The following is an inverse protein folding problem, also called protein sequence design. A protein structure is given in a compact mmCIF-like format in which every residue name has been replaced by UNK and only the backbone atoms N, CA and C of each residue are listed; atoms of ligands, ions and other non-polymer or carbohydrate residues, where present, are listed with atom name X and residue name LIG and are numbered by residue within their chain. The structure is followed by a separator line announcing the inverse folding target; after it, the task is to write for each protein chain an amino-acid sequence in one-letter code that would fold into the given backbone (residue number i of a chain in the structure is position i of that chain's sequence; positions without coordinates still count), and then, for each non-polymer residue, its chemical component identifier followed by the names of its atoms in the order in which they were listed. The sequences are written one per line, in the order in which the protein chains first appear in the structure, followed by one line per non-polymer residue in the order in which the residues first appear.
data_IF_975144777766
#
_entry.id   IF_975144777766
#
_cell.length_a   1.000
_cell.length_b   1.000
_cell.length_c   1.000
_cell.angle_alpha   90.00
_cell.angle_beta   90.00
_cell.angle_gamma   90.00
#
_symmetry.space_group_name_H-M   'P 1'
#
loop_
_entity.id
_entity.type
_entity.pdbx_description
1 polymer ?
#
# COMPACT_ATOMS: atom_id res chain seq x y z
N UNK A 1 -23.51 6.61 -13.98
CA UNK A 1 -22.14 7.19 -13.16
C UNK A 1 -22.67 8.18 -12.31
N UNK A 2 -22.23 7.58 -10.59
CA UNK A 2 -22.38 8.04 -9.68
C UNK A 2 -21.53 9.89 -9.20
N UNK A 3 -22.79 10.73 -9.01
CA UNK A 3 -22.24 11.87 -9.47
C UNK A 3 -21.67 12.61 -7.93
N UNK A 4 -20.39 13.13 -8.02
CA UNK A 4 -19.99 13.85 -7.14
C UNK A 4 -19.13 13.05 -5.96
N UNK A 5 -19.14 13.35 -4.66
CA UNK A 5 -18.03 12.71 -3.66
C UNK A 5 -18.89 11.71 -3.18
N UNK A 6 -19.64 10.60 -3.52
CA UNK A 6 -20.82 10.18 -2.71
C UNK A 6 -20.05 9.39 -1.63
N UNK A 7 -18.65 8.46 -1.72
CA UNK A 7 -18.22 8.07 -0.88
C UNK A 7 -17.54 8.69 0.34
N UNK A 8 -16.87 9.56 0.12
CA UNK A 8 -16.71 10.49 1.34
C UNK A 8 -17.68 11.05 1.98
N UNK A 9 -19.15 11.78 1.18
CA UNK A 9 -20.20 11.70 1.71
C UNK A 9 -20.55 10.82 2.85
N UNK A 10 -20.57 9.57 2.19
CA UNK A 10 -20.80 8.65 3.16
C UNK A 10 -20.10 7.89 3.98
N UNK A 11 -18.81 8.09 4.13
CA UNK A 11 -17.81 8.09 5.52
C UNK A 11 -18.35 9.36 6.32
N UNK A 12 -18.56 10.20 5.80
CA UNK A 12 -19.08 11.77 6.84
C UNK A 12 -20.15 11.39 7.64
N UNK A 13 -20.78 10.65 7.20
CA UNK A 13 -22.44 10.26 7.51
C UNK A 13 -22.54 8.97 8.67
N UNK A 14 -21.55 8.28 8.08
CA UNK A 14 -21.69 6.91 8.69
C UNK A 14 -20.32 6.12 9.18
N UNK A 15 -19.38 7.34 8.95
CA UNK A 15 -18.49 6.56 9.65
C UNK A 15 -17.57 5.54 8.81
N UNK A 16 -16.45 4.90 9.36
CA UNK A 16 -15.66 3.63 9.10
C UNK A 16 -16.06 2.51 9.76
N UNK A 17 -16.07 1.35 8.98
CA UNK A 17 -16.35 0.04 9.64
C UNK A 17 -15.23 -0.53 10.89
N UNK A 18 -15.87 -0.68 11.60
CA UNK A 18 -15.44 -0.36 13.49
C UNK A 18 -13.93 -1.06 13.23
N UNK A 19 -13.94 -2.10 12.90
CA UNK A 19 -12.30 -2.71 12.34
C UNK A 19 -11.11 -1.92 11.64
N UNK A 20 -11.32 -0.75 10.98
CA UNK A 20 -10.64 -0.41 9.58
C UNK A 20 -9.32 -0.18 10.21
N UNK A 21 -9.39 0.56 11.38
CA UNK A 21 -8.00 1.26 11.73
C UNK A 21 -7.50 0.03 12.11
N UNK A 22 -7.76 -0.88 13.15
CA UNK A 22 -6.77 -1.89 13.09
C UNK A 22 -6.79 -2.80 12.34
N UNK A 23 -7.05 -3.12 11.51
CA UNK A 23 -6.84 -3.69 10.27
C UNK A 23 -5.71 -2.97 8.87
N UNK A 24 -6.65 -1.54 8.93
CA UNK A 24 -4.92 -1.03 8.34
C UNK A 24 -3.35 -0.76 9.41
N UNK A 25 -3.53 -0.75 10.79
CA UNK A 25 -2.09 -0.69 11.31
C UNK A 25 -1.84 -2.41 10.95
N UNK A 26 -2.56 -3.09 11.32
CA UNK A 26 -2.04 -4.57 11.31
C UNK A 26 -1.38 -4.78 9.98
N UNK A 27 -1.93 -4.18 8.66
CA UNK A 27 -1.57 -4.32 7.21
C UNK A 27 -0.09 -3.73 7.05
N UNK A 28 -0.20 -2.28 7.62
CA UNK A 28 0.94 -1.69 7.83
C UNK A 28 2.11 -2.23 8.13
N UNK A 29 2.06 -2.60 9.59
CA UNK A 29 3.25 -3.65 10.55
C UNK A 29 3.46 -4.81 9.29
N UNK A 30 3.28 -5.55 9.13
CA UNK A 30 3.14 -6.94 8.17
C UNK A 30 3.34 -6.53 6.38
N UNK A 31 3.10 -5.03 6.36
CA UNK A 31 4.03 -5.02 4.47
C UNK A 31 5.58 -4.83 4.52
N UNK A 32 6.59 -4.51 5.97
CA UNK A 32 7.79 -4.80 5.79
C UNK A 32 8.18 -6.31 5.86
N UNK A 33 7.50 -7.38 6.08
CA UNK A 33 7.38 -8.67 6.12
C UNK A 33 7.31 -9.14 4.65
N UNK A 34 5.85 -8.52 4.37
CA UNK A 34 5.52 -9.18 2.79
C UNK A 34 6.25 -8.62 1.57
N UNK A 35 7.01 -7.35 1.75
CA UNK A 35 7.54 -6.67 0.52
C UNK A 35 9.49 -7.39 0.36
N UNK A 36 9.58 -8.02 1.74
CA UNK A 36 10.86 -9.28 1.92
C UNK A 36 10.62 -10.49 1.32
N UNK A 37 9.19 -10.66 1.56
CA UNK A 37 9.23 -12.27 0.87
C UNK A 37 8.88 -11.99 -0.28
N UNK A 38 7.91 -11.30 -1.11
CA UNK A 38 8.05 -11.06 -2.77
C UNK A 38 8.88 -10.39 -3.12
N UNK A 39 10.49 -9.63 -2.69
CA UNK A 39 11.75 -9.30 -3.38
C UNK A 39 12.12 -11.02 -3.52
N UNK A 40 12.36 -11.74 -2.54
CA UNK A 40 12.82 -13.15 -2.22
C UNK A 40 12.79 -13.82 -3.35
N UNK A 41 10.99 -14.24 -3.56
CA UNK A 41 10.36 -15.34 -4.29
C UNK A 41 9.90 -14.77 -5.28
N UNK A 42 9.90 -13.48 -5.75
CA UNK A 42 9.71 -13.04 -7.60
C UNK A 42 10.42 -13.37 -8.43
N UNK A 43 10.03 -14.58 -9.13
CA UNK A 43 11.44 -14.35 -10.09
C UNK A 43 10.93 -13.46 -11.56
N UNK A 44 12.07 -14.06 -12.62
CA UNK A 44 12.08 -13.38 -13.94
C UNK A 44 11.98 -11.71 -13.68
N UNK A 45 10.98 -11.78 -15.10
CA UNK A 45 10.62 -10.38 -14.79
C UNK A 45 10.11 -9.08 -13.89
N UNK A 46 9.18 -9.88 -13.18
CA UNK A 46 8.36 -9.84 -12.00
C UNK A 46 9.62 -8.71 -11.01
N UNK A 47 10.50 -10.04 -10.65
CA UNK A 47 11.58 -9.59 -9.64
C UNK A 47 12.38 -8.82 -10.31
N UNK A 48 12.70 -8.47 -11.69
CA UNK A 48 13.41 -7.43 -12.26
C UNK A 48 12.85 -5.68 -11.88
N UNK A 49 11.11 -5.67 -12.10
CA UNK A 49 10.81 -4.75 -12.36
C UNK A 49 10.39 -4.34 -10.71
N UNK A 50 10.15 -5.36 -9.61
CA UNK A 50 10.37 -4.96 -7.78
C UNK A 50 11.27 -3.94 -7.85
N UNK A 51 13.19 -4.47 -8.31
CA UNK A 51 14.60 -4.37 -7.74
C UNK A 51 14.15 -3.07 -8.32
N UNK A 52 14.19 -2.49 -9.91
CA UNK A 52 13.78 -1.34 -10.30
C UNK A 52 13.05 -0.22 -9.56
N UNK A 53 12.11 -0.58 -9.15
CA UNK A 53 11.21 0.07 -8.13
C UNK A 53 11.66 0.43 -6.89
N UNK A 54 12.22 -0.69 -6.14
CA UNK A 54 12.61 -0.58 -4.75
C UNK A 54 13.97 0.76 -5.11
N UNK A 55 14.75 0.49 -6.00
CA UNK A 55 15.84 1.51 -6.14
C UNK A 55 15.34 2.76 -6.64
N UNK A 56 14.47 3.14 -6.88
CA UNK A 56 13.86 4.67 -7.64
C UNK A 56 13.38 5.38 -6.75
N UNK A 57 12.43 4.06 -5.65
CA UNK A 57 12.22 4.33 -4.21
C UNK A 57 13.24 5.25 -3.22
N UNK A 58 14.15 4.08 -2.83
CA UNK A 58 15.32 4.38 -2.39
C UNK A 58 16.05 6.06 -2.86
N UNK A 59 15.78 5.86 -3.95
CA UNK A 59 17.06 7.23 -4.02
C UNK A 59 16.14 8.54 -4.36
N UNK A 60 15.26 8.19 -4.30
CA UNK A 60 14.03 9.15 -4.13
C UNK A 60 14.12 9.35 -2.51
N UNK A 61 13.68 8.78 -1.65
CA UNK A 61 13.77 8.67 -0.09
C UNK A 61 15.37 9.39 0.54
N UNK A 62 16.97 9.00 -0.79
CA UNK A 62 18.00 9.58 -0.05
C UNK A 62 17.81 11.24 -0.67
N UNK A 63 16.61 11.65 -1.96
CA UNK A 63 17.31 13.06 -1.81
C UNK A 63 16.31 13.89 -1.35
N UNK A 64 15.79 13.28 -0.39
CA UNK A 64 14.30 14.00 0.38
C UNK A 64 14.84 14.46 1.57
#
# INVERSE_FOLDING_TARGET
MPQGDYIELHRKRHGYRHDFFEKKRKKEARQVHERSAKAQKALGIKGKMIAKKNYAEKALMKKT
#
